data_IF_266624300543
#
_entry.id   IF_266624300543
#
_cell.length_a   1.000
_cell.length_b   1.000
_cell.length_c   1.000
_cell.angle_alpha   90.00
_cell.angle_beta   90.00
_cell.angle_gamma   90.00
#
_symmetry.space_group_name_H-M   'P 1'
#
loop_
_entity.id
_entity.type
_entity.pdbx_description
1 polymer ?
#
# COMPACT_ATOMS: atom_id res chain seq x y z
N UNK A 1 -6.01 14.64 -25.83
CA UNK A 1 -6.63 13.41 -25.63
C UNK A 1 -7.48 13.60 -27.11
N UNK A 2 -7.43 12.59 -28.17
CA UNK A 2 -8.45 13.15 -29.38
C UNK A 2 -9.47 11.41 -28.79
N UNK A 3 -9.83 11.14 -27.59
CA UNK A 3 -11.08 10.39 -27.15
C UNK A 3 -11.78 11.11 -26.81
N UNK A 4 -11.84 12.11 -26.78
CA UNK A 4 -13.43 12.82 -26.23
C UNK A 4 -14.18 13.33 -26.64
N UNK A 5 -14.34 13.14 -28.00
CA UNK A 5 -15.62 13.51 -28.79
C UNK A 5 -16.10 12.21 -29.57
N UNK A 6 -15.85 11.00 -29.02
CA UNK A 6 -16.58 9.97 -29.77
C UNK A 6 -18.04 10.02 -28.46
N UNK A 7 -19.08 9.28 -29.10
CA UNK A 7 -20.33 9.70 -28.64
C UNK A 7 -20.10 8.43 -27.45
N UNK A 8 -20.11 8.83 -25.89
CA UNK A 8 -20.02 8.25 -24.73
C UNK A 8 -21.48 7.31 -24.72
N UNK A 9 -21.05 5.42 -24.65
CA UNK A 9 -22.38 4.76 -24.49
C UNK A 9 -22.13 4.25 -23.07
N UNK A 10 -20.93 4.02 -22.50
CA UNK A 10 -21.01 3.52 -21.44
C UNK A 10 -20.50 4.28 -19.57
N UNK A 11 -19.76 5.48 -20.21
CA UNK A 11 -19.02 5.69 -18.87
C UNK A 11 -19.42 6.62 -18.65
N UNK A 12 -21.11 7.53 -18.88
CA UNK A 12 -21.32 8.37 -18.29
C UNK A 12 -22.07 8.00 -16.86
N UNK A 13 -21.60 9.26 -15.66
CA UNK A 13 -21.60 8.98 -14.31
C UNK A 13 -19.99 8.32 -13.62
N UNK A 14 -19.74 7.74 -14.30
CA UNK A 14 -17.95 7.21 -13.98
C UNK A 14 -17.56 8.30 -13.38
N UNK A 15 -16.15 8.38 -12.55
CA UNK A 15 -15.12 9.25 -11.87
C UNK A 15 -13.90 8.59 -12.25
N UNK A 16 -13.42 9.46 -13.27
CA UNK A 16 -11.82 8.79 -13.51
C UNK A 16 -10.96 9.61 -12.41
N UNK A 17 -9.90 8.79 -11.96
CA UNK A 17 -9.08 9.58 -11.01
C UNK A 17 -7.63 9.45 -12.07
N UNK A 18 -6.80 10.68 -11.36
CA UNK A 18 -5.27 10.42 -12.05
C UNK A 18 -4.58 11.08 -10.55
N UNK A 19 -3.54 10.82 -10.68
CA UNK A 19 -2.51 11.10 -10.09
C UNK A 19 -1.25 12.37 -10.10
N UNK A 20 -1.12 13.16 -10.03
CA UNK A 20 -0.29 13.81 -10.10
C UNK A 20 1.17 13.74 -8.62
N UNK A 21 2.49 12.79 -9.30
CA UNK A 21 3.25 12.25 -8.10
C UNK A 21 4.44 13.51 -8.38
N UNK A 22 4.64 14.04 -7.50
CA UNK A 22 5.85 14.71 -7.81
C UNK A 22 7.35 13.97 -7.39
N UNK A 23 8.48 14.29 -8.49
CA UNK A 23 9.24 13.67 -8.02
C UNK A 23 10.86 14.25 -7.04
N UNK A 24 10.11 15.74 -6.84
CA UNK A 24 10.73 16.30 -5.63
C UNK A 24 11.78 17.55 -6.38
N UNK A 25 11.31 17.65 -7.81
CA UNK A 25 12.41 18.60 -8.53
C UNK A 25 11.18 19.51 -8.44
N UNK A 26 11.75 20.73 -8.29
CA UNK A 26 10.98 21.84 -8.32
C UNK A 26 10.49 22.47 -10.15
N UNK A 27 11.92 22.32 -10.73
CA UNK A 27 11.73 22.93 -11.81
C UNK A 27 11.01 21.97 -13.15
N UNK A 28 10.88 20.59 -12.45
CA UNK A 28 9.74 19.90 -13.56
C UNK A 28 8.49 19.46 -12.66
N UNK A 29 7.84 19.54 -11.39
CA UNK A 29 6.89 19.28 -10.80
C UNK A 29 6.00 20.42 -10.72
N UNK A 30 4.55 20.37 -11.20
CA UNK A 30 3.60 21.51 -11.13
C UNK A 30 3.50 21.59 -10.03
N UNK A 31 3.21 20.50 -8.83
CA UNK A 31 2.62 20.67 -7.60
C UNK A 31 3.58 20.28 -6.88
N UNK A 32 3.61 20.76 -5.40
CA UNK A 32 4.65 20.37 -4.67
C UNK A 32 4.35 19.55 -4.09
N UNK A 33 3.30 19.01 -3.51
CA UNK A 33 2.66 17.54 -3.21
C UNK A 33 1.95 16.20 -3.95
N UNK A 34 1.59 15.52 -3.68
CA UNK A 34 0.65 14.54 -4.79
C UNK A 34 -0.92 15.09 -4.55
N UNK A 35 -1.18 15.44 -6.20
CA UNK A 35 -2.48 15.67 -6.18
C UNK A 35 -3.27 14.96 -6.68
N UNK A 36 -4.74 14.52 -6.57
CA UNK A 36 -5.68 13.92 -7.01
C UNK A 36 -6.32 14.66 -7.95
N UNK A 37 -6.76 14.11 -9.21
CA UNK A 37 -7.67 14.59 -10.22
C UNK A 37 -8.86 13.09 -10.52
N UNK A 38 -10.50 13.85 -9.93
CA UNK A 38 -11.19 13.38 -9.98
C UNK A 38 -12.00 13.99 -11.11
N UNK A 39 -12.56 13.40 -11.95
CA UNK A 39 -13.07 13.61 -13.07
C UNK A 39 -14.82 13.00 -13.32
N UNK A 40 -15.50 13.88 -12.96
CA UNK A 40 -16.54 13.25 -13.20
C UNK A 40 -17.32 13.33 -14.99
N UNK A 41 -17.32 12.13 -15.38
CA UNK A 41 -17.61 11.82 -17.05
C UNK A 41 -19.12 11.79 -16.83
N UNK A 42 -19.73 13.04 -17.56
CA UNK A 42 -21.15 13.57 -17.91
C UNK A 42 -21.47 15.07 -17.55
N UNK A 43 -22.82 15.45 -17.39
CA UNK A 43 -23.65 16.26 -16.50
C UNK A 43 -23.81 16.22 -15.47
N UNK A 44 -23.18 17.33 -14.48
CA UNK A 44 -23.45 17.05 -13.06
C UNK A 44 -25.06 16.91 -12.58
N UNK A 45 -25.77 17.72 -13.43
CA UNK A 45 -27.18 17.53 -13.33
C UNK A 45 -27.75 16.20 -13.58
N UNK A 46 -27.07 15.55 -14.08
CA UNK A 46 -27.85 14.21 -14.40
C UNK A 46 -27.06 13.47 -13.40
N UNK A 47 -26.06 13.25 -12.31
CA UNK A 47 -25.43 12.27 -11.41
C UNK A 47 -25.18 13.62 -10.62
N UNK A 48 -26.24 14.17 -10.04
CA UNK A 48 -26.46 14.80 -8.49
C UNK A 48 -25.54 14.19 -7.65
N UNK A 49 -25.80 12.89 -7.29
CA UNK A 49 -24.85 11.97 -6.43
C UNK A 49 -23.73 11.72 -6.21
N UNK A 50 -23.15 11.67 -7.11
CA UNK A 50 -21.86 11.40 -7.39
C UNK A 50 -21.21 12.85 -7.21
N UNK A 51 -21.37 14.17 -7.85
CA UNK A 51 -21.14 15.17 -8.16
C UNK A 51 -21.03 15.98 -6.53
N UNK A 52 -22.43 15.55 -5.32
CA UNK A 52 -22.30 15.77 -3.73
C UNK A 52 -21.46 14.98 -3.22
N UNK A 53 -20.88 13.57 -3.52
CA UNK A 53 -19.81 12.98 -3.20
C UNK A 53 -18.55 13.87 -3.45
N UNK A 54 -18.14 14.17 -4.77
CA UNK A 54 -16.60 14.66 -5.15
C UNK A 54 -16.59 16.23 -4.55
N UNK A 55 -18.39 16.77 -4.38
CA UNK A 55 -17.78 18.34 -3.73
C UNK A 55 -17.20 17.55 -2.38
N UNK A 56 -18.02 16.59 -1.60
CA UNK A 56 -17.60 16.91 0.02
C UNK A 56 -16.08 16.64 0.14
N UNK A 57 -15.94 15.45 -0.89
CA UNK A 57 -14.02 14.88 -0.75
C UNK A 57 -13.29 15.64 -1.14
N UNK A 58 -13.25 16.90 -2.02
CA UNK A 58 -12.52 17.53 -2.89
C UNK A 58 -12.27 18.68 -1.95
N UNK A 59 -10.64 19.01 -2.07
CA UNK A 59 -10.14 20.25 -1.77
C UNK A 59 -10.86 21.59 -2.72
N UNK A 60 -11.14 21.15 -3.83
CA UNK A 60 -11.65 22.29 -4.77
C UNK A 60 -12.21 21.20 -6.10
N UNK A 61 -13.30 21.96 -6.51
CA UNK A 61 -14.05 21.87 -7.52
C UNK A 61 -13.89 22.54 -8.71
N UNK A 62 -13.63 21.67 -9.84
CA UNK A 62 -13.44 23.09 -11.29
C UNK A 62 -14.89 22.39 -12.01
N UNK A 63 -15.61 22.99 -12.32
CA UNK A 63 -17.24 23.28 -13.42
C UNK A 63 -17.15 23.47 -14.47
N UNK A 64 -17.12 23.14 -15.29
CA UNK A 64 -17.07 23.38 -16.86
C UNK A 64 -18.52 24.23 -17.03
N UNK A 65 -18.43 24.89 -17.51
CA UNK A 65 -19.54 25.84 -18.10
C UNK A 65 -19.41 26.39 -19.36
N UNK A 66 -20.40 25.50 -19.87
CA UNK A 66 -20.77 26.73 -21.39
C UNK A 66 -22.14 27.41 -21.03
N UNK A 67 -23.27 27.10 -20.73
CA UNK A 67 -24.73 27.61 -20.36
C UNK A 67 -25.02 27.13 -19.03
N UNK A 68 -25.70 28.28 -18.55
CA UNK A 68 -26.23 28.15 -17.49
C UNK A 68 -28.44 28.07 -17.80
N UNK A 69 -28.66 26.99 -17.41
CA UNK A 69 -30.28 26.81 -17.39
C UNK A 69 -30.54 26.50 -15.79
N UNK A 70 -32.08 26.64 -15.23
CA UNK A 70 -32.73 26.15 -14.42
C UNK A 70 -32.16 25.49 -13.82
N UNK A 71 -31.58 24.38 -13.86
CA UNK A 71 -31.37 23.23 -13.01
C UNK A 71 -29.20 23.06 -12.95
N UNK A 72 -29.14 23.93 -13.42
CA UNK A 72 -27.60 24.29 -13.06
C UNK A 72 -27.75 25.14 -11.96
N UNK A 73 -28.85 26.17 -12.29
CA UNK A 73 -28.97 27.17 -11.07
C UNK A 73 -29.62 26.40 -9.55
N UNK A 74 -30.83 26.12 -9.59
CA UNK A 74 -30.83 24.94 -8.45
C UNK A 74 -29.73 24.01 -8.10
N UNK A 75 -28.90 23.66 -8.56
CA UNK A 75 -27.76 22.68 -8.32
C UNK A 75 -26.91 23.69 -7.44
N UNK A 76 -26.39 24.72 -8.08
CA UNK A 76 -25.59 25.34 -7.47
C UNK A 76 -26.18 25.73 -5.63
N UNK A 77 -27.60 26.41 -5.93
CA UNK A 77 -28.05 26.63 -5.30
C UNK A 77 -28.22 25.66 -4.03
N UNK A 78 -28.31 24.84 -3.83
CA UNK A 78 -28.04 23.09 -3.49
C UNK A 78 -26.78 23.50 -2.72
N UNK A 79 -25.55 24.23 -3.03
CA UNK A 79 -24.06 24.22 -2.66
C UNK A 79 -24.18 24.59 -1.78
N UNK A 80 -24.39 25.68 -1.41
CA UNK A 80 -23.99 26.80 -0.39
C UNK A 80 -23.18 26.81 0.79
N UNK A 81 -22.68 25.41 1.36
CA UNK A 81 -21.84 25.23 2.41
C UNK A 81 -20.70 25.03 1.27
N UNK A 82 -20.27 25.21 -0.27
CA UNK A 82 -19.37 24.57 -0.90
C UNK A 82 -18.67 25.80 -1.09
N UNK A 83 -19.19 26.56 -1.09
CA UNK A 83 -18.60 28.22 -1.99
C UNK A 83 -17.43 28.45 -2.11
N UNK A 84 -16.28 28.45 -1.10
CA UNK A 84 -15.37 28.68 -1.20
C UNK A 84 -14.53 27.59 -1.80
N UNK A 85 -15.00 26.26 -2.39
CA UNK A 85 -14.34 25.37 -2.83
C UNK A 85 -14.44 25.18 -4.33
N UNK A 86 -15.54 25.83 -4.95
CA UNK A 86 -15.61 26.12 -6.39
C UNK A 86 -15.58 26.67 -7.30
N UNK A 87 -15.12 26.15 -8.39
CA UNK A 87 -14.34 27.20 -9.12
C UNK A 87 -14.82 26.65 -10.88
N UNK A 88 -15.61 27.73 -11.56
CA UNK A 88 -16.15 28.02 -12.88
C UNK A 88 -15.18 28.20 -13.88
N UNK A 89 -15.13 27.34 -14.78
CA UNK A 89 -14.51 27.60 -15.81
C UNK A 89 -15.55 28.34 -16.94
N UNK A 90 -15.83 29.44 -17.84
CA UNK A 90 -16.86 29.79 -18.37
C UNK A 90 -15.64 29.68 -19.74
N UNK A 91 -16.94 29.11 -20.69
CA UNK A 91 -15.84 28.75 -22.12
C UNK A 91 -16.66 30.24 -22.66
N UNK A 92 -15.71 30.81 -23.13
CA UNK A 92 -16.56 31.73 -23.94
C UNK A 92 -15.92 32.08 -25.46
N UNK A 93 -15.80 30.56 -25.88
CA UNK A 93 -15.36 30.84 -27.58
C UNK A 93 -16.53 30.78 -28.32
N UNK A 94 -16.58 32.40 -28.37
CA UNK A 94 -17.48 32.90 -29.66
C UNK A 94 -18.55 34.23 -28.92
N UNK A 95 -19.08 34.66 -30.05
CA UNK A 95 -19.83 35.46 -29.49
C UNK A 95 -21.39 35.22 -28.31
N UNK A 96 -20.48 35.04 -27.08
CA UNK A 96 -21.76 34.97 -26.04
C UNK A 96 -22.44 35.98 -26.13
N UNK A 97 -24.03 35.45 -26.18
CA UNK A 97 -25.42 36.08 -26.27
C UNK A 97 -25.30 36.63 -24.64
N UNK A 98 -25.94 37.57 -24.75
CA UNK A 98 -26.59 38.46 -23.82
C UNK A 98 -26.73 37.55 -22.75
N UNK A 99 -27.62 37.17 -22.96
CA UNK A 99 -28.66 36.04 -22.62
C UNK A 99 -27.48 34.78 -21.67
N UNK A 100 -26.73 34.64 -21.85
CA UNK A 100 -25.75 33.63 -21.72
C UNK A 100 -24.68 34.02 -20.70
N UNK A 101 -23.82 35.52 -21.09
CA UNK A 101 -23.64 36.28 -19.52
C UNK A 101 -24.55 36.90 -18.95
N UNK A 102 -25.68 36.85 -18.77
CA UNK A 102 -26.49 37.02 -17.87
C UNK A 102 -26.81 35.87 -17.01
N UNK A 103 -27.13 34.33 -17.46
CA UNK A 103 -26.87 33.57 -16.50
C UNK A 103 -26.05 32.97 -16.04
N UNK A 104 -24.42 33.32 -16.04
CA UNK A 104 -23.35 33.13 -16.28
C UNK A 104 -23.10 34.13 -14.62
N UNK A 105 -23.58 35.17 -14.75
CA UNK A 105 -23.63 36.41 -13.73
C UNK A 105 -24.27 35.54 -12.71
N UNK A 106 -25.58 35.45 -13.01
CA UNK A 106 -26.26 34.85 -12.00
C UNK A 106 -25.78 33.39 -11.22
N UNK A 107 -25.19 32.64 -11.98
CA UNK A 107 -24.43 31.44 -11.81
C UNK A 107 -23.52 31.96 -10.39
N UNK A 108 -22.61 33.08 -10.60
CA UNK A 108 -21.64 33.67 -9.82
C UNK A 108 -22.39 34.15 -8.69
N UNK A 109 -23.45 35.11 -9.07
CA UNK A 109 -24.04 35.60 -8.09
C UNK A 109 -24.73 34.57 -6.69
N UNK A 110 -25.05 33.44 -7.48
CA UNK A 110 -25.78 32.67 -6.20
C UNK A 110 -25.20 32.11 -5.61
N UNK A 111 -23.79 31.52 -6.17
CA UNK A 111 -22.49 31.11 -5.75
C UNK A 111 -21.31 31.94 -4.42
N UNK A 112 -21.92 33.35 -4.80
CA UNK A 112 -21.21 34.44 -4.49
C UNK A 112 -19.77 34.02 -4.40
N UNK A 113 -19.08 33.47 -5.68
CA UNK A 113 -17.98 32.98 -6.15
C UNK A 113 -17.17 34.38 -5.77
N UNK A 114 -15.68 33.87 -5.62
CA UNK A 114 -14.87 35.37 -5.85
C UNK A 114 -14.23 35.75 -7.34
N UNK A 115 -13.81 36.60 -7.58
CA UNK A 115 -13.47 36.80 -8.98
C UNK A 115 -12.39 35.78 -9.31
N UNK A 116 -11.39 35.57 -8.64
CA UNK A 116 -10.63 34.47 -9.07
C UNK A 116 -10.95 32.69 -9.35
N UNK A 117 -11.87 32.47 -8.54
CA UNK A 117 -12.95 31.63 -8.82
C UNK A 117 -13.22 31.46 -9.88
N UNK A 118 -13.56 32.22 -11.07
CA UNK A 118 -14.42 32.24 -12.08
C UNK A 118 -12.70 32.32 -13.27
N UNK A 119 -12.35 31.27 -13.86
CA UNK A 119 -11.55 30.93 -14.72
C UNK A 119 -12.21 30.66 -16.10
N UNK A 120 -11.67 32.12 -16.95
CA UNK A 120 -12.23 32.47 -18.76
C UNK A 120 -10.98 31.85 -19.52
N UNK A 121 -11.86 31.29 -20.66
CA UNK A 121 -11.26 30.80 -21.55
C UNK A 121 -12.34 31.35 -22.85
N UNK A 122 -10.76 32.05 -23.04
CA UNK A 122 -11.13 33.36 -24.58
C UNK A 122 -10.72 32.05 -25.88
N UNK A 123 -11.33 32.72 -26.90
CA UNK A 123 -11.38 32.24 -28.55
C UNK A 123 -9.33 32.14 -28.85
N UNK A 124 -8.68 33.68 -28.12
CA UNK A 124 -7.68 33.65 -28.84
C UNK A 124 -6.37 32.88 -27.46
N UNK A 125 -6.82 32.29 -26.48
CA UNK A 125 -5.74 31.44 -25.94
C UNK A 125 -5.84 30.09 -25.69
N UNK A 126 -4.34 29.64 -25.99
CA UNK A 126 -4.19 28.46 -26.36
C UNK A 126 -4.10 27.62 -25.15
N UNK A 127 -4.29 26.18 -24.92
CA UNK A 127 -4.30 25.28 -24.38
C UNK A 127 -3.23 25.78 -23.46
N UNK A 128 -2.02 25.98 -23.32
CA UNK A 128 -0.84 25.77 -22.40
C UNK A 128 -0.89 26.83 -21.46
N UNK A 129 -1.79 27.93 -21.99
CA UNK A 129 -2.06 29.26 -21.01
C UNK A 129 -2.62 28.85 -20.43
N UNK A 130 -3.99 28.57 -20.93
CA UNK A 130 -5.32 27.91 -20.03
C UNK A 130 -5.14 26.75 -18.86
N UNK A 131 -4.31 25.79 -19.47
CA UNK A 131 -3.62 24.98 -18.31
C UNK A 131 -2.85 25.58 -17.42
N UNK A 132 -1.96 26.42 -17.78
CA UNK A 132 -1.20 26.84 -16.45
C UNK A 132 -1.93 27.95 -15.84
N UNK A 133 -3.73 28.43 -16.08
CA UNK A 133 -3.94 29.49 -15.36
C UNK A 133 -4.30 28.01 -14.44
N UNK A 134 -5.47 26.91 -14.59
CA UNK A 134 -5.89 25.80 -13.97
C UNK A 134 -5.14 25.72 -12.87
N UNK A 135 -3.62 25.51 -13.17
CA UNK A 135 -2.40 24.78 -12.65
C UNK A 135 -1.92 25.86 -11.48
N UNK A 136 -2.18 27.33 -12.12
CA UNK A 136 -1.77 28.17 -10.81
C UNK A 136 -2.95 28.04 -9.30
N UNK A 137 -4.45 28.44 -9.94
CA UNK A 137 -5.59 28.29 -9.22
C UNK A 137 -5.81 26.75 -8.10
N UNK A 138 -5.36 25.78 -8.68
CA UNK A 138 -5.13 24.66 -7.41
C UNK A 138 -3.76 24.77 -7.03
N UNK A 139 -2.14 25.46 -7.68
CA UNK A 139 -1.33 25.46 -6.25
C UNK A 139 -1.70 26.80 -5.22
N UNK A 140 -2.34 27.66 -5.96
CA UNK A 140 -2.73 28.41 -4.76
C UNK A 140 -3.96 27.54 -3.76
N UNK A 141 -5.00 27.37 -3.84
CA UNK A 141 -5.62 26.49 -3.18
C UNK A 141 -4.82 25.42 -2.17
N UNK A 142 -3.63 25.04 -2.95
CA UNK A 142 -2.80 23.72 -2.21
C UNK A 142 -1.91 24.53 -1.51
N UNK A 143 -1.75 25.84 -1.47
CA UNK A 143 -0.67 26.57 -0.56
C UNK A 143 -1.47 27.16 0.32
N UNK A 144 -3.02 27.46 0.70
CA UNK A 144 -3.91 27.25 2.02
C UNK A 144 -3.63 26.36 2.90
N UNK A 145 -4.38 26.12 4.01
CA UNK A 145 -4.22 24.99 5.22
C UNK A 145 -5.70 24.35 4.87
N UNK A 146 -5.16 23.13 4.30
CA UNK A 146 -6.06 22.36 4.32
C UNK A 146 -5.57 20.72 4.67
N UNK A 147 -7.18 20.04 5.40
CA UNK A 147 -6.99 19.16 5.70
C UNK A 147 -6.34 17.83 4.73
N UNK A 148 -5.85 17.30 4.31
CA UNK A 148 -6.06 16.43 3.13
C UNK A 148 -7.19 15.27 4.18
N UNK A 149 -7.75 14.88 3.04
CA UNK A 149 -8.60 13.69 3.27
C UNK A 149 -8.07 12.16 3.18
N UNK A 150 -8.46 11.53 4.35
CA UNK A 150 -8.36 10.19 4.15
C UNK A 150 -9.34 9.30 3.33
N UNK A 151 -8.82 8.45 2.08
CA UNK A 151 -9.64 7.34 1.57
C UNK A 151 -10.49 6.83 2.84
N UNK A 152 -10.17 6.83 3.67
CA UNK A 152 -10.97 5.91 4.41
C UNK A 152 -12.30 6.81 5.29
N UNK A 153 -11.80 8.13 5.40
CA UNK A 153 -12.90 9.03 5.59
C UNK A 153 -13.75 9.29 4.24
N UNK A 154 -13.48 8.82 2.93
CA UNK A 154 -14.22 9.29 2.03
C UNK A 154 -15.39 8.21 1.79
N UNK A 155 -15.28 7.42 2.62
CA UNK A 155 -15.98 5.71 2.75
C UNK A 155 -17.31 6.44 3.71
N UNK A 156 -17.21 7.16 4.52
CA UNK A 156 -18.06 7.79 5.54
C UNK A 156 -19.29 8.74 4.49
N UNK A 157 -18.24 9.37 3.80
CA UNK A 157 -18.59 10.27 3.04
C UNK A 157 -20.04 9.91 1.92
N UNK A 158 -19.25 8.52 0.85
CA UNK A 158 -20.11 7.79 -0.14
C UNK A 158 -21.20 7.17 1.30
N UNK A 159 -21.14 6.65 1.77
CA UNK A 159 -22.14 5.83 2.87
C UNK A 159 -23.17 6.60 2.36
N UNK A 160 -23.38 8.22 3.39
CA UNK A 160 -24.48 8.91 4.12
C UNK A 160 -25.19 9.73 2.57
N UNK A 161 -24.52 9.44 1.13
CA UNK A 161 -24.99 9.77 0.21
C UNK A 161 -25.46 8.05 -0.49
N UNK A 162 -25.68 7.34 0.52
CA UNK A 162 -26.18 5.68 -0.45
C UNK A 162 -25.17 5.33 -1.31
N UNK A 163 -24.29 5.71 -1.81
CA UNK A 163 -23.34 4.61 -3.06
C UNK A 163 -22.51 3.58 -2.20
N UNK A 164 -22.98 2.51 -2.98
CA UNK A 164 -21.94 1.15 -2.34
C UNK A 164 -20.62 1.11 -2.08
N UNK A 165 -20.06 0.66 -1.39
CA UNK A 165 -18.94 0.34 -0.99
C UNK A 165 -18.51 -1.05 -0.95
N UNK A 166 -18.05 -1.31 -2.05
CA UNK A 166 -17.43 -3.29 -2.52
C UNK A 166 -16.89 -3.56 -1.19
N UNK A 167 -15.90 -2.97 -0.28
CA UNK A 167 -15.86 -3.29 0.74
C UNK A 167 -16.58 -3.56 1.86
N UNK A 168 -17.84 -3.00 1.90
CA UNK A 168 -18.49 -3.37 2.81
C UNK A 168 -19.49 -4.45 2.79
N UNK A 169 -20.11 -4.27 1.30
CA UNK A 169 -21.28 -5.34 1.13
C UNK A 169 -20.36 -6.97 0.88
N UNK A 170 -19.67 -7.18 1.00
CA UNK A 170 -18.48 -8.51 1.22
C UNK A 170 -18.35 -8.96 2.52
N UNK A 171 -19.03 -9.59 3.41
CA UNK A 171 -19.14 -10.00 4.56
C UNK A 171 -17.25 -10.91 4.93
N UNK A 172 -16.57 -11.49 3.32
CA UNK A 172 -15.51 -11.75 3.14
C UNK A 172 -14.43 -10.82 3.83
N UNK A 173 -14.37 -9.57 3.18
CA UNK A 173 -13.54 -8.32 3.22
C UNK A 173 -14.14 -7.87 4.78
N UNK A 174 -14.81 -7.83 5.44
CA UNK A 174 -15.55 -7.24 6.58
C UNK A 174 -14.82 -8.40 7.82
N UNK A 175 -14.52 -9.38 7.31
CA UNK A 175 -14.31 -10.71 8.40
C UNK A 175 -12.57 -10.13 8.04
N UNK A 176 -12.24 -10.12 6.98
CA UNK A 176 -10.77 -10.11 6.96
C UNK A 176 -10.28 -8.71 7.58
N UNK A 177 -10.73 -7.14 7.42
CA UNK A 177 -10.39 -5.97 7.52
C UNK A 177 -9.97 -6.36 9.35
N UNK A 178 -11.42 -6.99 10.13
CA UNK A 178 -11.09 -7.15 11.00
C UNK A 178 -10.08 -7.85 11.86
N UNK A 179 -9.71 -9.10 11.49
CA UNK A 179 -8.91 -9.81 11.61
C UNK A 179 -7.26 -9.04 11.31
N UNK A 180 -6.84 -8.48 10.71
CA UNK A 180 -6.05 -7.68 10.37
C UNK A 180 -5.67 -7.15 11.14
N UNK A 181 -6.94 -5.75 11.49
CA UNK A 181 -6.89 -5.37 13.08
C UNK A 181 -6.28 -5.83 14.06
N UNK A 182 -6.72 -7.62 14.19
CA UNK A 182 -6.50 -7.74 15.76
C UNK A 182 -5.08 -8.24 15.62
N UNK A 183 -4.46 -8.05 14.27
CA UNK A 183 -2.51 -8.39 14.70
C UNK A 183 -2.28 -7.41 14.60
N UNK A 184 -3.20 -6.30 14.43
CA UNK A 184 -2.34 -4.37 14.62
C UNK A 184 -2.51 -4.52 16.01
N UNK A 185 -3.30 -5.03 16.78
CA UNK A 185 -3.53 -4.34 18.37
C UNK A 185 -2.71 -5.33 19.09
N UNK A 186 -2.10 -6.19 18.35
CA UNK A 186 -1.13 -7.18 18.77
C UNK A 186 0.38 -6.86 18.83
N UNK A 187 0.38 -5.50 17.93
CA UNK A 187 2.00 -4.79 17.86
C UNK A 187 1.82 -3.91 18.98
N UNK A 188 0.63 -3.21 19.14
CA UNK A 188 0.10 -2.18 19.36
C UNK A 188 1.25 -0.67 19.59
N UNK A 189 1.49 -0.17 20.63
CA UNK A 189 2.85 1.26 21.07
C UNK A 189 4.15 0.62 21.21
N UNK A 190 4.39 -0.45 20.64
CA UNK A 190 5.53 -1.15 21.12
C UNK A 190 6.36 -0.68 20.26
N UNK A 191 8.16 -0.69 19.89
CA UNK A 191 9.41 -0.36 19.46
C UNK A 191 9.18 -2.12 18.59
N UNK A 192 9.22 -1.95 17.69
CA UNK A 192 9.25 -3.15 16.42
C UNK A 192 10.12 -4.09 16.61
N UNK A 193 11.79 -3.79 17.24
CA UNK A 193 12.29 -4.56 17.36
C UNK A 193 12.01 -5.80 18.84
N UNK A 194 11.83 -5.23 19.72
CA UNK A 194 10.78 -5.49 20.86
C UNK A 194 9.61 -6.72 20.41
N UNK A 195 8.89 -6.10 19.27
CA UNK A 195 7.84 -6.90 18.72
C UNK A 195 7.94 -8.37 17.94
N UNK A 196 9.43 -7.78 17.46
CA UNK A 196 9.52 -9.06 16.64
C UNK A 196 10.38 -10.29 17.24
N UNK A 197 11.00 -9.68 18.37
CA UNK A 197 11.69 -10.76 19.43
C UNK A 197 10.28 -11.36 20.07
N UNK A 198 9.23 -10.82 20.79
CA UNK A 198 8.36 -11.50 21.08
C UNK A 198 7.35 -12.16 20.88
N UNK A 199 7.16 -11.99 19.99
CA UNK A 199 5.91 -12.33 18.62
C UNK A 199 6.79 -13.15 17.39
N UNK A 200 7.42 -12.56 16.58
CA UNK A 200 8.40 -13.70 15.53
C UNK A 200 9.12 -14.02 16.03
N UNK A 201 9.63 -14.82 17.22
CA UNK A 201 11.05 -15.67 17.53
C UNK A 201 11.84 -16.38 16.74
N UNK A 202 11.32 -17.13 16.15
CA UNK A 202 12.04 -17.86 15.56
C UNK A 202 12.98 -18.03 14.45
N UNK A 203 12.51 -16.39 13.71
CA UNK A 203 13.28 -15.87 12.85
C UNK A 203 14.70 -15.10 13.50
N UNK A 204 14.59 -14.93 14.39
CA UNK A 204 15.63 -14.06 15.61
C UNK A 204 17.20 -15.07 15.46
N UNK A 205 17.80 -14.54 16.56
CA UNK A 205 19.19 -14.42 16.85
C UNK A 205 19.71 -16.64 16.30
N UNK A 206 18.69 -17.02 16.77
CA UNK A 206 19.11 -18.71 16.29
C UNK A 206 19.17 -19.07 15.02
N UNK A 207 17.98 -18.18 14.00
CA UNK A 207 18.01 -18.46 12.73
C UNK A 207 19.20 -17.98 12.41
N UNK A 208 20.13 -16.99 12.48
CA UNK A 208 21.32 -16.20 12.10
C UNK A 208 22.20 -17.19 12.40
N UNK A 209 22.23 -17.75 13.95
CA UNK A 209 23.44 -18.51 14.08
C UNK A 209 23.32 -19.91 13.47
N UNK A 210 22.20 -20.31 13.18
CA UNK A 210 21.75 -21.60 12.48
C UNK A 210 22.51 -21.48 10.58
N UNK A 211 22.30 -20.23 10.55
CA UNK A 211 23.36 -19.82 9.13
C UNK A 211 24.50 -19.82 9.13
N UNK A 212 25.14 -18.85 10.16
CA UNK A 212 26.67 -19.18 10.34
C UNK A 212 26.83 -20.61 10.37
N UNK A 213 26.33 -21.36 11.45
CA UNK A 213 27.10 -23.06 10.97
C UNK A 213 26.98 -23.81 10.09
N UNK A 214 25.70 -23.55 8.84
CA UNK A 214 25.70 -23.63 7.70
C UNK A 214 26.80 -23.63 6.61
N UNK A 215 27.08 -22.12 6.85
CA UNK A 215 27.83 -21.84 6.06
C UNK A 215 29.44 -21.93 6.70
N UNK A 216 29.76 -22.25 8.14
CA UNK A 216 31.38 -22.78 8.59
C UNK A 216 31.40 -24.30 8.16
N UNK A 217 30.15 -25.32 8.16
CA UNK A 217 30.08 -26.63 7.91
C UNK A 217 30.62 -26.53 6.13
N UNK A 218 30.55 -25.93 5.05
CA UNK A 218 31.00 -25.35 4.17
C UNK A 218 32.29 -25.30 4.06
N UNK A 219 32.73 -24.13 5.14
CA UNK A 219 33.99 -23.50 4.98
C UNK A 219 35.14 -24.08 6.02
N UNK A 220 34.77 -25.00 6.82
CA UNK A 220 35.40 -25.50 8.22
C UNK A 220 37.03 -24.57 8.16
N UNK A 221 36.40 -23.43 8.25
CA UNK A 221 37.66 -22.35 8.39
C UNK A 221 38.35 -22.24 10.56
N UNK A 222 37.03 -22.46 10.83
CA UNK A 222 37.50 -22.42 12.58
C UNK A 222 37.26 -23.59 12.79
N UNK A 223 38.38 -25.21 12.53
CA UNK A 223 37.98 -25.90 13.67
C UNK A 223 39.07 -25.68 14.84
N UNK A 224 40.18 -24.52 14.62
CA UNK A 224 41.03 -24.73 15.53
C UNK A 224 41.95 -26.02 15.85
N UNK A 225 42.07 -26.48 16.47
CA UNK A 225 42.52 -27.67 17.09
C UNK A 225 41.95 -29.13 16.99
N UNK A 226 40.47 -28.88 16.41
CA UNK A 226 39.77 -30.07 16.35
C UNK A 226 40.23 -31.12 15.08
N UNK A 227 39.79 -32.53 14.99
CA UNK A 227 39.78 -32.65 13.78
C UNK A 227 38.34 -32.24 13.08
N UNK A 228 38.65 -32.30 11.37
CA UNK A 228 37.25 -31.90 10.62
C UNK A 228 36.39 -32.53 11.16
N UNK A 229 36.49 -34.00 11.62
CA UNK A 229 35.63 -34.94 11.96
C UNK A 229 35.07 -34.56 13.01
N UNK A 230 35.54 -34.11 13.86
CA UNK A 230 34.97 -33.76 15.55
C UNK A 230 34.30 -32.42 15.09
N UNK A 231 35.30 -31.55 14.77
CA UNK A 231 34.16 -30.35 14.32
C UNK A 231 33.07 -29.84 13.26
N UNK A 232 32.83 -30.99 12.07
CA UNK A 232 31.59 -31.15 12.00
C UNK A 232 30.46 -31.75 12.79
N UNK A 233 30.92 -33.01 13.89
CA UNK A 233 29.88 -33.34 14.69
C UNK A 233 29.96 -32.01 15.78
N UNK A 234 30.62 -31.55 16.00
CA UNK A 234 30.08 -30.02 17.03
C UNK A 234 29.35 -29.00 16.09
N UNK A 235 29.64 -28.89 15.18
CA UNK A 235 28.45 -27.81 14.48
C UNK A 235 27.78 -28.38 14.15
N UNK A 236 27.33 -30.16 13.96
CA UNK A 236 25.82 -30.59 13.91
C UNK A 236 25.30 -30.40 15.21
N UNK A 237 25.79 -31.24 16.27
CA UNK A 237 25.14 -31.19 17.56
C UNK A 237 24.67 -29.71 17.52
N UNK A 238 25.57 -28.31 17.97
CA UNK A 238 24.81 -27.03 18.11
C UNK A 238 23.46 -26.65 17.13
N UNK A 239 23.56 -27.36 16.08
CA UNK A 239 22.74 -27.32 14.79
C UNK A 239 21.18 -28.05 15.61
N UNK A 240 21.23 -28.93 16.15
CA UNK A 240 20.32 -29.49 17.06
C UNK A 240 19.72 -29.45 18.13
N UNK A 241 20.65 -28.80 18.81
CA UNK A 241 20.00 -28.00 20.02
C UNK A 241 19.41 -26.94 19.49
N UNK A 242 19.67 -26.06 18.77
CA UNK A 242 18.88 -24.58 18.25
C UNK A 242 17.99 -25.44 17.53
N UNK A 243 17.36 -26.52 16.80
CA UNK A 243 16.70 -26.67 16.29
C UNK A 243 15.56 -27.36 17.71
N UNK A 244 15.89 -28.34 18.30
CA UNK A 244 14.98 -28.60 19.61
C UNK A 244 14.56 -27.35 20.21
N UNK A 245 15.74 -26.54 20.91
CA UNK A 245 14.90 -24.99 21.61
C UNK A 245 13.70 -24.03 20.36
N UNK A 246 14.06 -24.06 19.14
CA UNK A 246 12.88 -23.77 18.14
C UNK A 246 12.05 -24.87 18.13
N UNK A 247 11.95 -26.39 18.19
CA UNK A 247 10.44 -26.78 17.97
C UNK A 247 9.78 -27.04 19.52
N UNK A 248 10.23 -26.33 20.47
CA UNK A 248 9.79 -25.98 21.84
C UNK A 248 9.20 -24.91 22.19
N UNK A 249 9.56 -23.96 20.92
CA UNK A 249 8.14 -22.55 21.24
C UNK A 249 7.28 -22.83 20.92
N UNK A 250 6.39 -22.04 21.97
CA UNK A 250 4.94 -22.10 21.53
C UNK A 250 4.45 -21.13 20.36
N UNK A 251 3.44 -21.82 19.41
CA UNK A 251 2.92 -20.38 18.54
C UNK A 251 1.97 -19.51 19.63
N UNK A 252 3.34 -18.17 19.12
CA UNK A 252 2.88 -16.79 19.84
C UNK A 252 1.05 -16.76 19.17
N UNK A 253 0.63 -15.75 19.95
CA UNK A 253 -0.68 -15.67 19.61
C UNK A 253 -1.04 -14.74 18.41
N UNK A 254 -0.13 -14.02 17.93
CA UNK A 254 0.02 -13.41 16.65
C UNK A 254 0.07 -14.51 15.47
N UNK A 255 0.74 -15.31 15.71
CA UNK A 255 1.17 -16.40 14.37
C UNK A 255 -0.24 -17.41 14.91
N UNK A 256 -0.78 -17.58 15.81
CA UNK A 256 -2.29 -18.55 15.65
C UNK A 256 -3.20 -17.59 14.77
N UNK A 257 -3.70 -16.42 15.17
CA UNK A 257 -4.48 -15.21 14.21
C UNK A 257 -4.14 -15.48 12.69
N UNK A 258 -2.70 -15.38 12.20
CA UNK A 258 -2.45 -15.41 11.10
C UNK A 258 -2.72 -17.07 10.61
N UNK A 259 -2.24 -18.05 11.61
CA UNK A 259 -2.41 -19.24 10.56
C UNK A 259 -3.89 -19.40 10.60
N UNK A 260 -4.95 -19.50 11.55
CA UNK A 260 -6.48 -18.99 11.18
C UNK A 260 -7.15 -18.90 10.22
N UNK A 261 -6.21 -16.97 10.05
CA UNK A 261 -6.46 -16.14 8.72
C UNK A 261 -6.45 -17.04 7.27
N UNK A 262 -5.07 -17.38 7.28
CA UNK A 262 -5.01 -18.44 5.63
C UNK A 262 -5.52 -19.16 6.11
N UNK A 263 -5.99 -20.49 6.99
CA UNK A 263 -6.63 -21.63 6.87
C UNK A 263 -7.79 -21.60 6.29
N UNK A 264 -8.69 -20.29 6.58
CA UNK A 264 -10.20 -20.29 6.12
C UNK A 264 -10.18 -21.14 4.64
N UNK A 265 -11.37 -21.36 5.13
CA UNK A 265 -11.90 -22.38 3.52
C UNK A 265 -12.10 -21.40 2.40
N UNK A 266 -12.63 -19.95 2.69
CA UNK A 266 -12.72 -18.94 1.53
C UNK A 266 -11.44 -18.82 1.25
N UNK A 267 -11.36 -18.35 -0.11
CA UNK A 267 -10.06 -18.11 -1.07
C UNK A 267 -10.04 -16.41 -1.08
N UNK A 268 -11.32 -16.17 -1.13
CA UNK A 268 -11.26 -14.41 -1.08
C UNK A 268 -11.15 -14.08 -0.06
N UNK A 269 -11.95 -14.26 1.34
CA UNK A 269 -11.26 -13.71 2.34
C UNK A 269 -9.92 -13.93 2.95
N UNK A 270 -9.59 -15.12 2.45
CA UNK A 270 -7.84 -15.12 2.73
C UNK A 270 -7.17 -14.46 1.57
N UNK A 271 -7.49 -13.98 0.39
CA UNK A 271 -6.75 -13.08 -0.17
C UNK A 271 -7.28 -11.55 0.26
N UNK A 272 -8.29 -11.05 0.84
CA UNK A 272 -8.50 -10.01 1.32
C UNK A 272 -7.97 -10.03 2.86
N UNK A 273 -7.63 -10.53 3.50
CA UNK A 273 -6.95 -10.70 5.22
C UNK A 273 -5.35 -10.20 4.47
N UNK A 274 -5.01 -11.02 3.57
CA UNK A 274 -3.54 -10.26 3.42
C UNK A 274 -3.09 -9.09 2.40
N UNK A 275 -4.11 -8.56 1.78
CA UNK A 275 -4.20 -7.30 0.80
C UNK A 275 -4.10 -6.42 2.65
N UNK A 276 -5.27 -6.71 3.28
CA UNK A 276 -5.59 -5.85 4.69
C UNK A 276 -4.28 -5.52 5.61
N UNK A 277 -3.98 -6.89 5.81
CA UNK A 277 -2.87 -6.85 6.73
C UNK A 277 -1.58 -5.97 6.10
N UNK A 278 -1.40 -6.29 4.89
CA UNK A 278 -0.20 -5.39 4.01
C UNK A 278 -0.28 -4.13 3.84
N UNK A 279 -1.49 -3.49 3.63
CA UNK A 279 -1.92 -1.92 3.56
C UNK A 279 -1.94 -1.66 4.90
N UNK A 280 -1.82 -2.41 6.00
CA UNK A 280 -2.45 -1.63 7.58
C UNK A 280 -0.49 -2.05 8.22
N UNK A 281 0.79 -2.65 8.13
CA UNK A 281 1.95 -2.79 7.62
C UNK A 281 2.48 -1.68 7.38
N UNK A 282 2.10 -1.39 5.92
CA UNK A 282 2.31 -0.35 5.30
C UNK A 282 2.12 1.10 5.65
N UNK A 283 1.30 1.20 6.23
CA UNK A 283 0.76 2.40 6.22
C UNK A 283 1.31 2.47 8.10
N UNK A 284 1.32 1.76 8.96
CA UNK A 284 1.96 2.24 9.87
C UNK A 284 3.72 2.15 9.89
N UNK A 285 4.51 1.34 8.84
CA UNK A 285 5.42 1.72 9.03
C UNK A 285 5.73 2.83 8.18
N UNK A 286 5.13 3.91 6.68
CA UNK A 286 5.36 4.66 6.52
C UNK A 286 4.96 5.83 7.56
N UNK A 287 4.47 6.16 8.15
CA UNK A 287 4.47 6.96 9.35
C UNK A 287 5.69 6.94 10.51
N UNK A 288 6.36 6.08 10.41
CA UNK A 288 7.68 6.22 11.47
C UNK A 288 8.89 6.29 10.31
N UNK A 289 8.97 5.60 9.11
CA UNK A 289 10.10 5.15 8.87
C UNK A 289 10.39 6.48 7.21
N UNK A 290 9.58 7.47 7.17
CA UNK A 290 9.25 8.68 6.82
C UNK A 290 10.28 9.82 7.01
N UNK A 291 10.10 9.72 8.97
CA UNK A 291 11.27 10.86 9.21
C UNK A 291 13.04 9.91 9.07
N UNK A 292 13.13 8.92 9.31
CA UNK A 292 14.19 7.94 9.25
C UNK A 292 15.02 7.99 7.84
N UNK A 293 14.38 8.13 7.13
CA UNK A 293 14.73 8.24 5.68
C UNK A 293 15.07 9.26 4.92
N UNK A 294 14.49 10.51 6.26
CA UNK A 294 14.97 11.70 5.66
C UNK A 294 16.57 12.45 6.50
N UNK A 295 16.23 11.67 7.54
CA UNK A 295 17.52 11.46 8.20
C UNK A 295 18.76 11.12 7.50
N UNK A 296 18.62 10.24 7.13
CA UNK A 296 19.53 8.59 6.39
C UNK A 296 20.28 10.05 4.96
N UNK A 297 19.57 10.60 4.07
CA UNK A 297 20.01 11.18 3.04
C UNK A 297 20.55 12.66 3.50
N UNK A 298 20.23 12.94 4.59
CA UNK A 298 20.94 14.12 5.20
C UNK A 298 21.85 14.29 5.70
N UNK A 299 22.41 12.82 6.28
CA UNK A 299 23.86 12.12 6.91
C UNK A 299 24.78 11.72 5.27
N UNK A 300 24.20 11.14 4.33
CA UNK A 300 24.67 10.75 2.92
C UNK A 300 25.22 11.98 2.58
N UNK A 301 24.34 12.84 2.40
CA UNK A 301 24.39 14.09 1.95
C UNK A 301 25.75 14.88 2.38
N UNK A 302 26.26 14.79 4.04
CA UNK A 302 27.03 15.26 5.04
C UNK A 302 28.29 14.28 4.93
N UNK A 303 28.31 12.94 4.55
CA UNK A 303 28.99 11.85 4.18
C UNK A 303 29.68 11.33 5.67
N UNK A 304 28.54 11.25 6.62
CA UNK A 304 28.99 10.81 7.58
C UNK A 304 28.81 9.34 8.45
N UNK A 305 29.84 8.77 7.92
CA UNK A 305 29.51 6.83 7.69
C UNK A 305 28.97 6.48 9.09
N UNK A 306 29.39 6.95 9.63
CA UNK A 306 28.99 6.29 11.23
C UNK A 306 27.70 6.63 11.31
N UNK A 307 26.69 7.58 11.32
CA UNK A 307 25.15 7.65 11.59
C UNK A 307 24.45 7.41 10.53
N UNK A 308 25.12 6.98 9.12
CA UNK A 308 24.59 6.24 8.29
C UNK A 308 24.05 4.49 8.70
N UNK A 309 25.29 4.08 8.93
CA UNK A 309 25.47 2.96 9.69
C UNK A 309 24.56 2.69 10.70
N UNK A 310 24.64 3.55 11.89
CA UNK A 310 23.39 3.71 12.68
C UNK A 310 21.81 3.69 12.23
N UNK A 311 21.88 4.60 11.38
CA UNK A 311 20.45 4.78 10.80
C UNK A 311 19.27 3.61 10.10
N UNK A 312 21.05 3.17 9.55
CA UNK A 312 21.04 1.85 8.14
C UNK A 312 20.33 0.68 9.56
N UNK A 313 20.95 0.33 10.64
CA UNK A 313 20.86 -0.29 11.60
C UNK A 313 19.04 -0.30 12.03
N UNK A 314 18.69 1.12 12.09
CA UNK A 314 17.64 1.48 12.87
C UNK A 314 16.03 1.30 11.75
N UNK A 315 16.64 1.57 10.72
CA UNK A 315 15.49 1.16 9.68
C UNK A 315 15.35 -0.31 9.13
N UNK A 316 16.01 -1.46 9.51
CA UNK A 316 16.13 -2.85 9.64
C UNK A 316 15.46 -3.27 10.94
N UNK A 317 15.64 -2.52 12.10
CA UNK A 317 14.71 -2.54 13.52
C UNK A 317 13.95 -2.23 13.24
N UNK A 318 13.05 -0.69 12.66
CA UNK A 318 11.81 -0.67 12.52
C UNK A 318 10.95 -1.23 11.47
N UNK A 319 11.44 -2.18 10.63
CA UNK A 319 10.93 -2.82 9.46
C UNK A 319 9.81 -3.76 9.89
N UNK A 320 9.08 -4.19 9.65
CA UNK A 320 7.71 -4.92 9.81
C UNK A 320 7.02 -4.83 8.44
N UNK A 321 7.48 -5.92 7.75
CA UNK A 321 6.48 -5.99 6.64
C UNK A 321 5.60 -7.60 6.53
N UNK A 322 4.80 -8.03 5.31
CA UNK A 322 4.26 -9.32 5.40
C UNK A 322 5.36 -10.20 5.62
N UNK A 323 6.55 -10.22 4.73
CA UNK A 323 7.67 -10.89 4.43
C UNK A 323 8.02 -11.39 5.99
N UNK A 324 8.33 -10.99 7.29
CA UNK A 324 8.74 -11.16 8.65
C UNK A 324 7.54 -12.30 9.22
N UNK A 325 6.69 -12.29 8.41
CA UNK A 325 5.01 -13.20 9.08
C UNK A 325 5.15 -14.56 8.39
N UNK A 326 5.50 -14.14 7.48
CA UNK A 326 5.96 -15.67 6.08
C UNK A 326 6.87 -16.43 6.56
N UNK A 327 8.49 -15.64 6.89
CA UNK A 327 9.40 -16.15 7.52
C UNK A 327 8.94 -16.76 9.05
N UNK A 328 8.44 -16.31 9.91
CA UNK A 328 7.89 -16.74 10.75
C UNK A 328 7.31 -17.74 10.65
N UNK A 329 6.70 -18.18 9.67
CA UNK A 329 5.34 -18.98 9.16
C UNK A 329 6.59 -20.59 8.70
N UNK A 330 7.19 -19.51 7.69
CA UNK A 330 8.20 -21.07 7.57
C UNK A 330 9.18 -21.84 8.39
N UNK A 331 10.09 -20.50 9.45
CA UNK A 331 10.10 -21.10 10.47
C UNK A 331 9.75 -22.28 11.67
N UNK A 332 8.10 -22.31 11.83
CA UNK A 332 7.34 -22.79 12.64
C UNK A 332 7.04 -24.47 11.74
N UNK A 333 7.27 -24.31 10.47
CA UNK A 333 7.15 -25.40 9.53
C UNK A 333 8.71 -25.98 9.44
N UNK A 334 9.75 -25.38 9.30
CA UNK A 334 11.19 -26.05 9.74
C UNK A 334 11.12 -26.76 11.11
N UNK A 335 10.68 -26.13 12.00
CA UNK A 335 10.97 -26.70 13.39
C UNK A 335 10.40 -27.78 14.06
N UNK A 336 9.23 -27.72 13.78
CA UNK A 336 8.34 -28.85 13.88
C UNK A 336 8.40 -30.09 13.35
N UNK A 337 9.33 -29.98 12.27
CA UNK A 337 9.78 -31.04 11.07
C UNK A 337 11.24 -31.54 11.58
N UNK A 338 11.97 -30.87 12.72
CA UNK A 338 12.67 -31.20 13.51
C UNK A 338 12.42 -32.36 14.63
N UNK A 339 11.24 -31.88 15.68
CA UNK A 339 10.63 -32.23 16.70
C UNK A 339 10.32 -34.07 16.63
N UNK A 340 10.60 -34.20 17.36
CA UNK A 340 9.97 -36.23 17.79
C UNK A 340 8.76 -36.13 18.22
N UNK A 341 8.06 -34.80 17.74
CA UNK A 341 6.01 -35.05 18.00
C UNK A 341 6.07 -34.79 16.88
N UNK A 342 4.69 -35.94 15.98
CA UNK A 342 3.95 -35.77 15.23
C UNK A 342 3.63 -34.31 14.50
N UNK A 343 4.14 -34.19 13.87
CA UNK A 343 3.75 -33.02 13.09
C UNK A 343 1.94 -32.61 13.02
N UNK A 344 1.56 -31.64 13.50
CA UNK A 344 -0.05 -31.14 13.92
C UNK A 344 -0.44 -31.42 12.47
N UNK A 345 -1.55 -31.90 12.81
CA UNK A 345 -2.61 -31.44 11.56
C UNK A 345 -2.18 -29.93 10.28
N UNK A 346 -2.70 -29.21 11.14
CA UNK A 346 -2.31 -27.96 11.45
C UNK A 346 -0.88 -27.01 10.46
N UNK A 347 0.10 -28.27 11.32
CA UNK A 347 1.58 -27.57 10.79
C UNK A 347 1.66 -28.37 9.14
N UNK A 348 0.88 -29.42 9.39
CA UNK A 348 1.21 -30.29 7.99
C UNK A 348 1.01 -29.23 6.36
N UNK A 349 -0.81 -28.68 7.22
CA UNK A 349 -1.31 -27.84 5.82
C UNK A 349 -0.38 -26.66 5.67
N UNK A 350 0.35 -25.93 6.10
CA UNK A 350 1.11 -24.72 6.28
C UNK A 350 2.38 -24.96 4.81
N UNK A 351 2.23 -26.06 4.18
CA UNK A 351 3.40 -26.08 2.50
C UNK A 351 2.09 -26.45 1.40
N UNK A 352 1.18 -26.93 1.96
CA UNK A 352 0.07 -26.11 1.07
C UNK A 352 -0.84 -25.31 1.42
N UNK A 353 -0.44 -24.28 2.02
CA UNK A 353 -1.36 -23.45 2.45
C UNK A 353 -0.69 -22.02 1.91
N UNK A 354 1.12 -22.12 1.74
CA UNK A 354 2.35 -21.58 0.97
C UNK A 354 1.75 -21.57 -0.04
N UNK A 355 1.66 -22.61 -0.72
CA UNK A 355 1.68 -23.05 -2.11
C UNK A 355 0.57 -22.19 -2.86
N UNK A 356 -0.28 -22.17 -2.21
CA UNK A 356 -1.57 -21.40 -2.65
C UNK A 356 -1.83 -20.11 -2.46
N UNK A 357 -0.98 -19.40 -1.63
CA UNK A 357 -0.55 -17.88 -1.34
C UNK A 357 0.47 -17.82 -2.87
N UNK A 358 1.33 -18.57 -3.25
CA UNK A 358 1.82 -18.38 -4.66
C UNK A 358 1.15 -18.59 -5.88
N UNK A 359 0.03 -19.66 -5.51
CA UNK A 359 -0.56 -19.60 -7.03
C UNK A 359 -1.46 -18.03 -6.79
N UNK A 360 -1.93 -17.50 -5.82
CA UNK A 360 -2.88 -16.48 -5.48
C UNK A 360 -2.01 -15.17 -6.19
N UNK A 361 -0.29 -15.13 -6.03
CA UNK A 361 0.57 -13.88 -6.60
C UNK A 361 0.92 -13.44 -5.39
N UNK A 362 0.92 -13.96 -4.54
CA UNK A 362 1.64 -13.47 -3.36
C UNK A 362 3.03 -13.82 -2.68
N UNK A 363 4.47 -13.26 -3.03
CA UNK A 363 5.38 -13.88 -3.11
C UNK A 363 5.98 -14.31 -1.38
N UNK A 364 6.02 -15.42 -1.56
CA UNK A 364 6.85 -16.25 -0.33
C UNK A 364 8.78 -15.56 -0.57
N UNK A 365 8.90 -15.04 0.76
CA UNK A 365 10.46 -14.88 0.69
C UNK A 365 11.27 -16.39 0.51
N UNK A 366 11.73 -17.03 0.00
CA UNK A 366 12.82 -17.94 -0.18
C UNK A 366 14.06 -17.92 0.24
N UNK A 367 14.49 -16.95 0.29
CA UNK A 367 16.04 -16.29 0.92
C UNK A 367 15.39 -15.16 1.89
N UNK A 368 16.18 -15.08 3.34
CA UNK A 368 16.25 -14.42 4.19
C UNK A 368 17.19 -14.08 4.02
N UNK A 369 16.94 -12.43 3.63
CA UNK A 369 18.69 -11.61 3.68
C UNK A 369 18.58 -11.31 5.02
N UNK A 370 18.79 -10.91 5.82
CA UNK A 370 18.70 -10.57 6.92
C UNK A 370 19.76 -12.16 8.08
N UNK A 371 19.67 -12.99 7.68
CA UNK A 371 20.02 -13.88 8.06
C UNK A 371 21.16 -14.25 7.20
N UNK A 372 20.90 -14.61 5.86
CA UNK A 372 21.36 -14.90 4.57
C UNK A 372 21.29 -16.24 4.49
N UNK A 373 19.74 -16.67 4.74
CA UNK A 373 19.23 -18.17 5.11
C UNK A 373 18.48 -18.37 3.80
N UNK A 374 18.14 -19.69 3.64
CA UNK A 374 16.79 -20.34 3.36
C UNK A 374 16.43 -21.84 4.39
N UNK A 375 15.36 -21.44 3.94
CA UNK A 375 14.37 -22.38 4.90
C UNK A 375 14.17 -23.43 4.16
N UNK A 376 14.68 -24.55 3.84
CA UNK A 376 14.57 -25.54 2.74
C UNK A 376 13.58 -26.22 2.83
N UNK A 377 13.46 -26.95 3.77
CA UNK A 377 11.85 -27.96 3.89
C UNK A 377 10.63 -27.05 3.48
N UNK A 378 10.40 -25.83 3.88
CA UNK A 378 9.59 -24.80 3.92
C UNK A 378 9.44 -24.55 2.17
N UNK A 379 10.52 -24.15 2.10
CA UNK A 379 10.76 -24.35 0.34
C UNK A 379 10.41 -25.72 -0.50
N UNK A 380 10.89 -26.74 -0.04
CA UNK A 380 10.41 -28.08 -0.69
C UNK A 380 9.07 -28.40 -0.25
N UNK A 381 8.21 -28.10 0.46
CA UNK A 381 7.20 -28.23 0.86
C UNK A 381 6.35 -27.06 0.48
N UNK A 382 6.26 -25.86 -0.07
CA UNK A 382 5.34 -24.45 -0.86
C UNK A 382 5.57 -24.68 -1.87
N UNK A 383 6.30 -25.61 -2.40
CA UNK A 383 6.54 -25.45 -4.03
C UNK A 383 6.00 -26.33 -4.94
N UNK A 384 5.24 -26.29 -5.73
CA UNK A 384 4.37 -27.32 -6.21
C UNK A 384 5.52 -28.00 -6.84
N UNK A 385 5.03 -29.48 -7.02
CA UNK A 385 6.21 -30.53 -7.83
C UNK A 385 6.23 -30.25 -9.24
N UNK A 386 5.02 -29.61 -9.54
CA UNK A 386 4.93 -29.52 -10.97
C UNK A 386 5.98 -28.01 -11.35
N UNK A 387 6.45 -27.35 -10.77
CA UNK A 387 7.04 -25.96 -10.96
C UNK A 387 8.34 -26.13 -10.09
N UNK A 388 8.65 -27.19 -9.69
CA UNK A 388 10.46 -28.17 -9.17
C UNK A 388 11.18 -28.08 -10.45
N UNK A 389 10.17 -28.69 -11.63
CA UNK A 389 10.77 -29.07 -12.68
C UNK A 389 11.06 -27.54 -13.73
N UNK A 390 10.54 -26.77 -13.42
CA UNK A 390 10.93 -25.39 -14.24
C UNK A 390 12.11 -24.98 -13.95
N UNK A 391 12.28 -25.02 -12.14
CA UNK A 391 13.71 -24.43 -11.72
C UNK A 391 14.34 -25.28 -11.61
N UNK A 392 14.54 -26.37 -11.81
CA UNK A 392 15.75 -27.54 -11.91
C UNK A 392 16.00 -27.13 -13.01
N UNK A 393 15.33 -26.67 -14.42
CA UNK A 393 16.32 -26.73 -15.67
C UNK A 393 16.54 -25.52 -15.37
N UNK A 394 16.18 -23.68 -14.64
CA UNK A 394 17.10 -22.99 -14.60
C UNK A 394 18.28 -23.13 -14.02
N UNK A 395 18.69 -23.90 -12.74
CA UNK A 395 19.50 -24.50 -12.15
C UNK A 395 20.79 -24.90 -12.78
N UNK A 396 20.36 -25.61 -14.22
CA UNK A 396 21.13 -26.25 -14.44
C UNK A 396 21.54 -25.52 -15.88
N UNK A 397 21.11 -24.34 -16.07
CA UNK A 397 21.81 -23.08 -17.20
C UNK A 397 22.58 -22.52 -16.53
N UNK A 398 22.81 -22.37 -15.44
CA UNK A 398 24.31 -21.42 -14.79
C UNK A 398 25.31 -22.38 -14.19
N UNK A 399 25.35 -23.44 -14.98
CA UNK A 399 26.70 -24.29 -15.17
C UNK A 399 26.94 -24.73 -16.44
N UNK A 400 27.69 -24.11 -17.43
CA UNK A 400 28.76 -23.76 -18.20
C UNK A 400 29.11 -21.95 -18.62
#
# INVERSE_FOLDING_TARGET
MIGGSAPRVISNGMVEICWSLPCGNKTIDVFPEPVVFANLRGDVCTFETQFSFLSQVSTAVFVFLDSVDENEQRLFASLQEMKSKCFLEVNTTGNMSEKMKSSIKAAVDTLQLERDHVIQKSKTMNFATFSKMISSSITKVLGEHHRACEIEAMKTVAQNLGLRIDENDSTACVSAKKTAKEIMKCIGVRPIVEYKKSHLPLQGENWKRLAQIEKEQCRLQHSGELSLEEYKVQLQNEKEEIRKKQSNHKITKTMDILIKALSTSDDIERVFFLRWLGLKLDMRSRKHMTELRHKYRECEQKKDRDAVAQLDQELIDASLGMEHYLRELGQIYEAASFGSHKISDKISNLATLAAKLLLAGFPLEILDGDASNIAEKWREGSVPKESTKLYSALSQTSSD
#
